data_IF_671020721887
#
_entry.id   IF_671020721887
#
_cell.length_a   1.000
_cell.length_b   1.000
_cell.length_c   1.000
_cell.angle_alpha   90.00
_cell.angle_beta   90.00
_cell.angle_gamma   90.00
#
_symmetry.space_group_name_H-M   'P 1'
#
loop_
_entity.id
_entity.type
_entity.pdbx_description
1 polymer ?
#
# COMPACT_ATOMS: atom_id res chain seq x y z
N UNK A 1 -4.76 -13.31 3.35
CA UNK A 1 -5.76 -12.64 2.64
C UNK A 1 -5.07 -12.49 1.47
N UNK A 2 -4.12 -12.68 0.82
CA UNK A 2 -3.35 -12.16 -0.37
C UNK A 2 -2.08 -12.15 -0.50
N UNK A 3 -1.49 -11.77 -1.60
CA UNK A 3 -0.14 -11.68 -1.79
C UNK A 3 0.23 -9.90 -2.79
N UNK A 4 1.24 -9.41 -2.17
CA UNK A 4 1.39 -8.24 -3.41
C UNK A 4 3.02 -8.44 -3.75
N UNK A 5 2.99 -7.51 -4.98
CA UNK A 5 4.29 -8.08 -5.44
C UNK A 5 4.35 -6.06 -6.43
N UNK A 6 5.70 -5.89 -5.98
CA UNK A 6 5.90 -4.70 -6.42
C UNK A 6 7.46 -4.52 -7.14
N UNK A 7 7.09 -5.62 -8.28
CA UNK A 7 8.70 -5.54 -9.02
C UNK A 7 9.73 -4.42 -8.95
N UNK A 8 9.51 -2.81 -9.42
CA UNK A 8 10.48 -1.89 -9.35
C UNK A 8 11.41 -2.02 -8.22
N UNK A 9 10.46 -2.45 -7.22
CA UNK A 9 11.81 -2.26 -5.67
C UNK A 9 12.18 -4.11 -5.21
N UNK A 10 11.56 -4.56 -5.86
CA UNK A 10 11.85 -5.91 -5.72
C UNK A 10 11.39 -6.41 -4.30
N UNK A 11 9.79 -6.46 -4.10
CA UNK A 11 9.00 -6.66 -3.13
C UNK A 11 8.07 -7.52 -3.02
N UNK A 12 7.78 -8.74 -2.07
CA UNK A 12 6.72 -9.57 -2.31
C UNK A 12 6.43 -9.95 -0.62
N UNK A 13 5.14 -9.95 -0.40
CA UNK A 13 4.84 -9.93 0.73
C UNK A 13 2.88 -10.18 0.75
N UNK A 14 3.14 -10.95 1.67
CA UNK A 14 1.58 -11.48 2.13
C UNK A 14 0.65 -10.87 2.69
N UNK A 15 -0.71 -10.47 2.08
CA UNK A 15 -1.66 -9.23 2.61
C UNK A 15 -1.85 -9.63 3.84
N UNK A 16 -2.05 -9.30 4.77
CA UNK A 16 -2.62 -9.83 6.23
C UNK A 16 -3.59 -8.62 6.86
N UNK A 17 -4.53 -9.15 7.38
CA UNK A 17 -5.75 -8.20 7.97
C UNK A 17 -5.52 -7.68 9.22
N UNK A 18 -6.35 -6.77 8.95
CA UNK A 18 -5.66 -5.58 10.07
C UNK A 18 -4.14 -5.09 10.76
N UNK A 19 -4.40 -4.03 11.29
CA UNK A 19 -3.00 -3.54 11.68
C UNK A 19 -2.12 -3.74 13.30
N UNK A 20 -2.32 -4.94 13.23
CA UNK A 20 -1.86 -5.02 14.32
C UNK A 20 -0.30 -5.39 14.72
N UNK A 21 0.75 -5.15 15.72
CA UNK A 21 2.09 -5.37 15.58
C UNK A 21 2.34 -6.40 14.90
N UNK A 22 1.82 -7.67 14.63
CA UNK A 22 2.76 -9.06 13.73
C UNK A 22 2.52 -8.84 12.47
N UNK A 23 0.84 -8.06 11.65
CA UNK A 23 0.52 -8.06 10.56
C UNK A 23 1.62 -7.34 9.93
N UNK A 24 1.48 -5.70 10.80
CA UNK A 24 2.77 -5.11 9.93
C UNK A 24 4.35 -5.19 10.00
N UNK A 25 4.90 -5.92 11.15
CA UNK A 25 6.09 -7.00 11.33
C UNK A 25 6.34 -8.00 10.06
N UNK A 26 4.91 -8.18 9.74
CA UNK A 26 4.92 -9.71 8.76
C UNK A 26 4.67 -9.57 7.50
N UNK A 27 3.93 -8.51 7.29
CA UNK A 27 3.85 -8.48 5.67
C UNK A 27 2.58 -6.49 5.49
N UNK A 28 2.25 -6.63 4.50
CA UNK A 28 1.40 -5.82 4.21
C UNK A 28 0.38 -5.86 4.83
N UNK A 29 -0.73 -4.93 5.60
CA UNK A 29 -1.50 -5.21 6.63
C UNK A 29 -3.00 -4.46 6.11
N UNK A 30 -3.59 -4.86 5.57
CA UNK A 30 -4.81 -4.29 5.10
C UNK A 30 -5.65 -3.28 6.18
N UNK A 31 -5.69 -2.31 6.37
CA UNK A 31 -6.08 -1.14 7.36
C UNK A 31 -7.95 -1.47 7.16
N UNK A 32 -8.35 -1.41 8.65
CA UNK A 32 -9.88 -2.10 8.36
C UNK A 32 -10.46 -0.66 8.55
N UNK A 33 -11.91 -0.71 8.04
CA UNK A 33 -12.77 0.53 7.30
C UNK A 33 -12.22 0.82 6.07
N UNK A 34 -11.69 0.47 5.20
CA UNK A 34 -10.97 0.97 3.99
C UNK A 34 -10.91 -0.52 3.34
N UNK A 35 -11.42 -0.52 1.84
CA UNK A 35 -12.05 -1.64 0.88
C UNK A 35 -11.26 -2.38 1.04
N UNK A 36 -11.79 -3.73 0.58
CA UNK A 36 -10.88 -4.75 0.45
C UNK A 36 -10.62 -5.00 -0.75
N UNK A 37 -8.97 -5.49 -0.63
CA UNK A 37 -8.17 -5.47 -2.15
C UNK A 37 -8.73 -6.55 -2.89
N UNK A 38 -9.71 -6.48 -3.37
CA UNK A 38 -10.22 -7.06 -4.38
C UNK A 38 -11.09 -6.12 -5.37
N UNK A 39 -10.70 -4.89 -5.44
CA UNK A 39 -10.68 -3.86 -6.90
C UNK A 39 -12.49 -3.73 -6.67
N UNK A 40 -12.67 -2.83 -7.70
CA UNK A 40 -13.99 -2.10 -7.70
C UNK A 40 -14.21 -0.58 -8.01
N UNK A 41 -15.51 0.08 -8.56
CA UNK A 41 -14.82 0.88 -8.89
C UNK A 41 -15.70 2.00 -7.35
N UNK A 42 -15.15 3.32 -7.51
CA UNK A 42 -15.59 4.02 -6.18
C UNK A 42 -14.78 3.07 -4.84
N UNK A 43 -13.55 2.24 -5.11
CA UNK A 43 -13.26 1.63 -3.76
C UNK A 43 -11.63 2.21 -3.69
N UNK A 44 -11.43 2.69 -2.40
CA UNK A 44 -10.16 2.70 -1.95
C UNK A 44 -9.32 1.97 -0.82
N UNK A 45 -8.58 0.85 -1.38
CA UNK A 45 -7.80 -0.12 -0.59
C UNK A 45 -6.47 0.50 0.05
N UNK A 46 -6.55 0.35 1.41
CA UNK A 46 -5.18 0.74 2.07
C UNK A 46 -4.62 0.09 2.66
N UNK A 47 -3.36 -0.40 2.32
CA UNK A 47 -2.43 -1.47 2.49
C UNK A 47 -1.06 -0.87 3.29
N UNK A 48 -0.74 -1.12 4.76
CA UNK A 48 0.30 -0.41 5.27
C UNK A 48 1.38 -1.55 5.77
N UNK A 49 2.52 -0.74 5.72
CA UNK A 49 3.90 -2.00 6.70
C UNK A 49 4.85 -0.60 6.97
N UNK A 50 5.82 -1.47 7.45
CA UNK A 50 6.84 -0.94 8.01
C UNK A 50 8.15 -0.83 7.12
N UNK A 51 9.07 0.70 7.64
CA UNK A 51 9.82 0.53 7.05
C UNK A 51 11.03 0.18 7.99
N UNK A 52 12.04 -0.02 7.37
CA UNK A 52 13.27 -0.33 7.66
C UNK A 52 13.36 -1.39 9.64
N UNK A 53 12.38 -2.20 8.92
CA UNK A 53 11.86 -2.76 10.58
C UNK A 53 12.32 -4.22 10.75
N UNK A 54 13.28 -4.35 11.87
CA UNK A 54 14.26 -5.74 11.79
C UNK A 54 15.49 -6.86 10.74
N UNK A 55 15.73 -5.12 9.95
CA UNK A 55 16.83 -5.65 8.63
C UNK A 55 15.04 -7.01 7.75
N UNK A 56 13.96 -6.42 7.69
CA UNK A 56 13.08 -6.93 6.56
C UNK A 56 13.41 -5.58 5.88
N UNK A 57 13.03 -5.69 4.66
CA UNK A 57 12.67 -4.35 3.57
C UNK A 57 11.30 -4.31 3.41
N UNK A 58 10.14 -5.05 3.69
CA UNK A 58 8.64 -3.91 3.62
C UNK A 58 8.79 -3.02 2.90
N UNK A 59 8.14 -1.95 3.29
CA UNK A 59 8.13 -0.87 2.83
C UNK A 59 8.99 -0.27 2.65
N UNK A 60 10.46 -0.11 3.30
CA UNK A 60 11.68 0.51 3.33
C UNK A 60 11.96 1.15 1.78
N UNK A 61 11.63 0.67 0.94
CA UNK A 61 11.88 1.26 -0.62
C UNK A 61 11.03 1.59 -1.51
N UNK A 62 9.93 1.81 -0.49
CA UNK A 62 8.72 2.38 -0.64
C UNK A 62 8.90 3.68 -1.95
N UNK A 63 9.62 4.92 -0.95
CA UNK A 63 10.04 6.18 -1.79
C UNK A 63 10.41 5.91 -2.98
N UNK A 64 11.38 4.41 -3.02
CA UNK A 64 11.77 4.62 -4.92
C UNK A 64 10.45 4.50 -6.04
N UNK A 65 9.47 4.15 -5.20
CA UNK A 65 8.34 4.46 -6.59
C UNK A 65 7.77 5.85 -7.36
N UNK A 66 7.59 5.84 -8.09
CA UNK A 66 7.60 6.66 -9.29
C UNK A 66 6.48 7.01 -10.06
N UNK A 67 5.76 7.65 -10.35
CA UNK A 67 4.82 7.62 -11.28
C UNK A 67 4.89 6.77 -12.75
N UNK A 68 3.93 6.18 -13.00
CA UNK A 68 4.08 4.58 -13.45
C UNK A 68 4.30 3.44 -13.75
N UNK A 69 5.06 3.48 -12.17
CA UNK A 69 5.25 2.33 -11.94
C UNK A 69 4.21 1.24 -11.39
N UNK A 70 4.54 0.14 -11.36
CA UNK A 70 3.28 -0.41 -11.44
C UNK A 70 3.17 -1.70 -10.37
N UNK A 71 2.33 -1.66 -9.54
CA UNK A 71 2.50 -3.14 -8.54
C UNK A 71 1.10 -3.95 -8.81
N UNK A 72 1.10 -5.48 -8.41
CA UNK A 72 0.21 -6.25 -8.31
C UNK A 72 -0.36 -6.99 -7.22
N UNK A 73 -1.58 -7.00 -7.32
CA UNK A 73 -2.48 -7.54 -5.54
C UNK A 73 -3.07 -9.47 -6.20
N UNK A 74 -2.59 -10.39 -5.48
CA UNK A 74 -3.38 -11.43 -5.88
C UNK A 74 -4.22 -11.67 -5.03
N UNK A 75 -5.56 -12.09 -4.94
CA UNK A 75 -6.37 -12.40 -4.13
C UNK A 75 -7.38 -13.17 -4.51
N UNK A 76 -7.88 -14.28 -4.24
CA UNK A 76 -8.51 -15.45 -4.16
C UNK A 76 -8.44 -16.23 -5.43
N UNK A 77 -7.14 -16.29 -6.23
CA UNK A 77 -6.77 -16.56 -7.69
C UNK A 77 -7.10 -15.25 -8.30
N UNK A 78 -7.78 -13.97 -8.32
CA UNK A 78 -7.54 -13.42 -8.86
C UNK A 78 -6.17 -11.86 -8.85
N UNK A 79 -5.64 -11.56 -10.25
CA UNK A 79 -4.62 -11.21 -10.24
C UNK A 79 -5.11 -9.33 -10.22
N UNK A 80 -5.05 -8.25 -9.92
CA UNK A 80 -4.99 -7.07 -10.29
C UNK A 80 -3.95 -6.23 -10.76
N UNK A 81 -3.99 -5.38 -11.11
CA UNK A 81 -2.89 -4.29 -11.48
C UNK A 81 -3.04 -2.93 -11.09
N UNK A 82 -2.27 -2.37 -10.54
CA UNK A 82 -2.76 -1.09 -9.92
C UNK A 82 -1.41 -0.38 -10.44
N UNK A 83 -1.32 1.11 -11.13
CA UNK A 83 -0.14 1.84 -11.77
C UNK A 83 -0.09 3.02 -10.94
N UNK A 84 1.12 3.86 -10.32
CA UNK A 84 1.01 4.60 -9.39
C UNK A 84 0.67 5.99 -10.15
N UNK A 85 -0.52 6.73 -9.52
CA UNK A 85 -0.73 7.95 -10.39
C UNK A 85 -0.63 9.13 -9.63
N UNK A 86 -0.23 8.73 -8.17
CA UNK A 86 0.46 9.80 -7.23
C UNK A 86 0.74 9.26 -5.99
N UNK A 87 1.92 10.03 -5.68
CA UNK A 87 2.38 10.09 -4.17
C UNK A 87 2.82 11.55 -3.44
N UNK A 88 2.46 10.94 -2.07
CA UNK A 88 2.67 12.65 -0.99
C UNK A 88 3.16 11.89 0.66
N UNK A 89 4.00 12.45 0.90
CA UNK A 89 4.17 12.71 2.19
C UNK A 89 3.20 13.61 3.03
N UNK A 90 2.33 13.15 4.53
CA UNK A 90 1.41 13.88 4.84
C UNK A 90 2.27 13.37 6.48
N UNK A 91 1.35 14.08 7.38
CA UNK A 91 1.10 14.26 8.89
C UNK A 91 0.88 12.52 9.02
N UNK A 92 1.34 12.21 10.39
CA UNK A 92 0.08 10.92 10.49
C UNK A 92 -1.36 10.74 10.69
N UNK A 93 -1.83 12.23 10.91
CA UNK A 93 -2.86 12.39 11.62
C UNK A 93 -4.19 12.47 9.69
N UNK A 94 -3.19 13.21 8.14
CA UNK A 94 -3.99 13.56 7.20
C UNK A 94 -4.29 12.18 6.44
N UNK A 95 -5.87 11.54 6.69
CA UNK A 95 -5.96 10.67 5.66
C UNK A 95 -7.05 11.12 4.37
N UNK A 96 -6.70 12.19 3.86
CA UNK A 96 -7.83 13.04 2.95
C UNK A 96 -7.12 12.22 1.58
N UNK A 97 -5.69 11.76 1.60
CA UNK A 97 -5.79 11.07 0.53
C UNK A 97 -6.47 9.86 0.22
N UNK A 98 -6.88 9.01 1.42
CA UNK A 98 -6.92 7.97 1.48
C UNK A 98 -8.87 7.42 1.50
N UNK A 99 -9.37 8.54 1.06
CA UNK A 99 -10.90 8.29 0.72
C UNK A 99 -11.22 7.90 -1.23
N UNK A 100 -11.83 7.36 -0.50
CA UNK A 100 -13.02 6.80 -2.05
C UNK A 100 -12.93 8.08 -3.04
N UNK A 101 -12.89 7.88 -4.31
CA UNK A 101 -13.12 8.81 -5.24
C UNK A 101 -14.33 7.72 -6.23
N UNK A 102 -15.38 9.00 -6.16
CA UNK A 102 -16.78 8.00 -7.26
C UNK A 102 -15.76 7.70 -8.69
N UNK A 103 -16.18 6.49 -9.01
CA UNK A 103 -15.90 6.60 -10.92
C UNK A 103 -14.37 5.60 -10.70
N UNK A 104 -13.54 5.64 -9.64
CA UNK A 104 -12.33 5.48 -9.62
C UNK A 104 -12.00 4.15 -8.65
N UNK A 105 -10.89 3.15 -9.46
CA UNK A 105 -10.47 1.70 -8.56
C UNK A 105 -9.27 2.24 -7.74
N UNK A 106 -9.05 2.70 -6.50
CA UNK A 106 -7.71 3.19 -6.22
C UNK A 106 -7.03 2.00 -5.11
N UNK A 107 -5.49 2.10 -4.54
CA UNK A 107 -5.20 1.34 -3.62
C UNK A 107 -4.49 2.28 -3.38
N UNK A 108 -3.62 2.45 -2.13
CA UNK A 108 -2.57 3.05 -1.45
C UNK A 108 -1.76 2.43 -0.59
N UNK A 109 -0.10 2.40 -1.09
CA UNK A 109 0.85 1.25 0.01
C UNK A 109 0.74 2.41 0.95
N UNK A 110 0.88 2.54 2.35
CA UNK A 110 1.72 3.84 3.27
C UNK A 110 2.44 3.24 4.31
N UNK A 111 3.25 4.34 4.41
CA UNK A 111 4.71 3.77 5.10
C UNK A 111 5.01 4.80 6.06
N UNK A 112 5.82 4.48 7.31
CA UNK A 112 6.54 5.32 7.64
C UNK A 112 7.27 6.48 6.96
N UNK A 113 7.94 7.58 7.19
CA UNK A 113 8.96 8.58 6.44
C UNK A 113 9.39 9.80 7.34
N UNK A 114 10.53 9.99 7.25
CA UNK A 114 11.83 9.55 6.93
C UNK A 114 12.23 8.01 7.72
N UNK A 115 13.19 6.68 6.91
CA UNK A 115 13.20 5.71 7.56
C UNK A 115 13.90 6.00 8.89
N UNK A 116 13.72 5.44 10.32
CA UNK A 116 14.35 5.80 11.23
C UNK A 116 13.43 7.02 11.82
N UNK A 117 13.25 7.88 11.12
CA UNK A 117 12.32 8.94 11.92
C UNK A 117 10.83 9.20 12.30
N UNK A 118 10.72 8.59 11.06
CA UNK A 118 8.92 8.18 11.16
C UNK A 118 8.18 9.01 11.52
N UNK A 119 8.46 10.32 11.42
CA UNK A 119 7.45 11.57 11.72
C UNK A 119 6.54 12.02 11.01
N UNK A 120 6.57 11.46 9.85
CA UNK A 120 5.11 11.54 8.63
C UNK A 120 4.77 10.18 8.35
N UNK A 121 4.25 10.37 7.13
CA UNK A 121 3.57 9.63 6.41
C UNK A 121 4.09 9.08 4.83
N UNK A 122 4.33 8.51 3.81
CA UNK A 122 4.51 8.27 2.42
C UNK A 122 3.32 7.65 2.24
N UNK A 123 2.56 8.36 1.73
CA UNK A 123 1.36 7.40 0.50
C UNK A 123 1.61 7.72 -0.83
N UNK A 124 1.44 5.90 -1.23
CA UNK A 124 1.55 5.84 -3.12
C UNK A 124 0.47 5.52 -3.62
N UNK A 125 -0.17 5.66 -3.78
CA UNK A 125 -1.74 5.96 -4.80
C UNK A 125 -1.72 5.31 -6.06
N UNK A 126 -2.16 4.26 -6.16
CA UNK A 126 -2.46 3.44 -7.37
C UNK A 126 -3.72 2.86 -8.12
N UNK A 127 -3.74 3.32 -9.15
CA UNK A 127 -5.29 3.20 -10.18
C UNK A 127 -5.24 2.01 -10.81
N UNK A 128 -6.22 0.93 -10.99
CA UNK A 128 -5.99 -0.36 -11.37
C UNK A 128 -6.48 -0.08 -13.02
N UNK A 129 -5.20 -0.74 -13.69
CA UNK A 129 -5.33 -0.66 -14.99
C UNK A 129 -6.03 -1.94 -15.47
N UNK A 130 -5.96 -3.41 -14.63
CA UNK A 130 -6.22 -4.67 -15.59
C UNK A 130 -6.60 -5.42 -14.50
#
# INVERSE_FOLDING_TARGET
MGGLSIPAIDVQLPILHGTDPDALSDGAAHVYGTALPVGGESTHTVLTSHAGWSGRRLFTDLDRLTIGDSWTVTVAGEKLTYKVVARKVVVPTDLTSLKPQPGRDLMSLVTCTPVGVNSHRLIVTGERVS
#
